data_IF_597235109651
#
_entry.id   IF_597235109651
#
_cell.length_a   1.000
_cell.length_b   1.000
_cell.length_c   1.000
_cell.angle_alpha   90.00
_cell.angle_beta   90.00
_cell.angle_gamma   90.00
#
_symmetry.space_group_name_H-M   'P 1'
#
loop_
_entity.id
_entity.type
_entity.pdbx_description
1 polymer ?
#
# COMPACT_ATOMS: atom_id res chain seq x y z
N UNK A 1 -8.22 8.12 -0.42
CA UNK A 1 -7.02 7.74 -1.75
C UNK A 1 -7.41 8.45 -3.10
N UNK A 2 -7.98 7.84 -3.79
CA UNK A 2 -8.21 8.06 -5.13
C UNK A 2 -8.45 9.53 -5.56
N UNK A 3 -9.83 10.29 -4.76
CA UNK A 3 -10.04 11.61 -4.95
C UNK A 3 -8.85 12.67 -4.45
N UNK A 4 -7.87 12.06 -3.91
CA UNK A 4 -6.46 12.67 -3.30
C UNK A 4 -5.53 12.44 -3.29
N UNK A 5 -4.68 11.90 -3.48
CA UNK A 5 -3.27 11.11 -3.89
C UNK A 5 -2.13 12.20 -3.03
N UNK A 6 -2.42 12.87 -2.52
CA UNK A 6 -1.12 13.77 -1.73
C UNK A 6 -1.41 13.47 -0.02
N UNK A 7 -0.15 13.76 0.56
CA UNK A 7 -0.28 14.05 2.31
C UNK A 7 -0.89 12.61 2.74
N UNK A 8 -0.94 11.48 2.52
CA UNK A 8 -0.41 10.23 2.97
C UNK A 8 0.40 9.97 3.53
N UNK A 9 0.40 8.82 5.24
CA UNK A 9 1.36 8.87 5.95
C UNK A 9 1.32 7.23 5.65
N UNK A 10 2.71 6.88 6.10
CA UNK A 10 2.46 5.29 5.92
C UNK A 10 2.03 4.92 6.80
N UNK A 11 1.46 4.93 7.91
CA UNK A 11 0.52 4.31 8.93
C UNK A 11 -0.76 4.37 8.31
N UNK A 12 -1.20 5.50 7.53
CA UNK A 12 -2.79 5.03 6.91
C UNK A 12 -2.88 4.22 5.81
N UNK A 13 -1.82 4.16 5.09
CA UNK A 13 -1.55 3.11 4.23
C UNK A 13 -1.92 1.71 4.45
N UNK A 14 -0.74 1.73 5.90
CA UNK A 14 -0.86 0.44 6.64
C UNK A 14 -2.11 -0.03 7.29
N UNK A 15 -2.97 0.95 7.56
CA UNK A 15 -4.64 0.87 8.21
C UNK A 15 -5.36 0.53 7.65
N UNK A 16 -5.38 0.92 6.31
CA UNK A 16 -6.04 0.41 5.31
C UNK A 16 -5.70 -0.89 4.29
N UNK A 17 -4.25 -1.16 4.47
CA UNK A 17 -3.69 -2.89 4.25
C UNK A 17 -4.24 -3.87 4.88
N UNK A 18 -4.36 -3.60 6.38
CA UNK A 18 -4.65 -4.05 7.48
C UNK A 18 -6.09 -4.66 7.54
N UNK A 19 -7.05 -3.97 6.95
CA UNK A 19 -8.55 -4.10 6.88
C UNK A 19 -8.69 -4.73 5.92
N UNK A 20 -7.62 -4.98 4.65
CA UNK A 20 -7.98 -6.03 3.18
C UNK A 20 -7.24 -7.20 3.52
N UNK A 21 -6.84 -7.58 4.74
CA UNK A 21 -5.75 -8.84 4.78
C UNK A 21 -4.70 -8.68 4.22
N UNK A 22 -4.24 -7.71 3.88
CA UNK A 22 -2.68 -7.29 3.16
C UNK A 22 -1.50 -7.80 4.78
N UNK A 23 -0.72 -8.13 3.95
CA UNK A 23 0.54 -8.45 4.85
C UNK A 23 1.08 -7.14 4.13
N UNK A 24 1.80 -6.34 5.52
CA UNK A 24 3.03 -5.11 5.94
C UNK A 24 4.19 -5.82 6.20
N UNK A 25 5.38 -5.68 5.20
CA UNK A 25 6.91 -5.89 6.05
C UNK A 25 7.15 -5.12 5.93
N UNK A 26 8.68 -4.84 6.54
CA UNK A 26 9.56 -3.80 6.91
C UNK A 26 10.49 -4.57 7.70
N UNK A 27 11.71 -4.70 7.25
CA UNK A 27 13.07 -5.38 7.05
C UNK A 27 14.11 -4.32 8.01
N UNK A 28 13.93 -3.60 8.34
CA UNK A 28 14.73 -2.50 9.60
C UNK A 28 14.90 -1.38 8.39
N UNK A 29 14.84 -1.10 7.16
CA UNK A 29 14.60 -0.47 5.87
C UNK A 29 13.37 0.76 6.29
N UNK A 30 13.92 1.82 5.39
CA UNK A 30 13.05 3.10 5.12
C UNK A 30 11.86 2.55 4.27
N UNK A 31 11.81 1.02 3.62
CA UNK A 31 10.57 0.82 3.13
C UNK A 31 9.83 -0.37 3.30
N UNK A 32 8.72 0.05 3.24
CA UNK A 32 7.33 -0.58 3.52
C UNK A 32 6.82 -1.60 2.33
N UNK A 33 7.11 -3.04 2.35
CA UNK A 33 6.50 -4.05 1.00
C UNK A 33 4.98 -4.28 1.08
N UNK A 34 4.17 -3.78 1.11
CA UNK A 34 2.52 -4.24 0.93
C UNK A 34 2.08 -5.27 -0.27
N UNK A 35 2.35 -6.84 0.31
CA UNK A 35 1.13 -7.81 -0.96
C UNK A 35 0.23 -8.47 -0.01
N UNK A 36 -0.29 -9.15 -0.42
CA UNK A 36 -1.57 -9.79 -0.40
C UNK A 36 -1.67 -11.57 -1.28
N UNK A 37 -1.80 -12.79 -0.29
CA UNK A 37 -1.99 -13.89 -1.17
C UNK A 37 -2.25 -14.03 -2.63
N UNK A 38 -3.73 -13.19 -2.39
CA UNK A 38 -4.42 -13.38 -3.75
C UNK A 38 -4.06 -12.76 -4.73
N UNK A 39 -2.50 -12.07 -4.75
CA UNK A 39 -2.46 -11.69 -5.90
C UNK A 39 -0.88 -11.46 -5.81
N UNK A 40 -0.19 -11.80 -7.40
CA UNK A 40 1.35 -11.65 -7.05
C UNK A 40 1.64 -10.42 -7.24
N UNK A 41 0.89 -9.43 -7.37
CA UNK A 41 1.72 -7.79 -7.06
C UNK A 41 2.21 -7.38 -5.55
N UNK A 42 3.59 -6.93 -5.85
CA UNK A 42 3.67 -5.92 -4.47
C UNK A 42 3.97 -4.94 -4.88
N UNK A 43 4.12 -4.29 -3.54
CA UNK A 43 4.44 -2.30 -3.73
C UNK A 43 5.39 -2.27 -2.21
N UNK A 44 6.57 -1.90 -2.80
CA UNK A 44 7.36 -1.24 -1.96
C UNK A 44 7.23 0.29 -2.27
N UNK A 45 6.98 1.17 -1.18
CA UNK A 45 6.61 2.48 -0.48
C UNK A 45 7.87 2.69 0.21
N UNK A 46 8.64 4.01 0.11
CA UNK A 46 9.41 4.86 1.18
C UNK A 46 8.52 5.92 1.95
N UNK A 47 9.22 5.35 3.35
CA UNK A 47 8.51 5.46 4.75
C UNK A 47 8.99 6.93 5.25
N UNK A 48 10.15 7.31 5.18
CA UNK A 48 11.04 8.04 5.37
C UNK A 48 11.08 9.56 5.01
N UNK A 49 9.85 9.83 4.08
CA UNK A 49 9.93 11.16 3.40
C UNK A 49 8.22 11.01 3.58
N UNK A 50 7.72 12.24 2.93
CA UNK A 50 6.24 12.31 2.28
C UNK A 50 6.47 11.22 1.35
N UNK A 51 5.26 10.74 1.47
CA UNK A 51 5.31 9.96 0.17
C UNK A 51 4.62 10.07 -1.10
N UNK A 52 5.12 10.55 -1.75
CA UNK A 52 4.94 11.16 -3.70
C UNK A 52 3.68 10.15 -4.21
N UNK A 53 2.45 11.49 -4.40
CA UNK A 53 1.70 10.80 -5.47
C UNK A 53 1.07 9.48 -6.02
N UNK A 54 2.52 9.08 -6.53
CA UNK A 54 2.92 7.89 -7.30
C UNK A 54 3.09 6.90 -6.68
N UNK A 55 3.31 6.61 -5.19
CA UNK A 55 3.05 5.47 -4.50
C UNK A 55 1.96 5.57 -4.34
N UNK A 56 0.92 6.59 -3.55
CA UNK A 56 -0.39 6.18 -3.51
C UNK A 56 -1.28 5.94 -4.27
N UNK A 57 -1.22 5.77 -6.07
CA UNK A 57 -1.44 6.01 -6.72
C UNK A 57 -1.51 4.22 -7.03
N UNK A 58 -0.52 4.08 -7.10
CA UNK A 58 0.20 2.20 -7.12
C UNK A 58 -0.64 1.22 -5.91
N UNK A 59 -0.64 1.87 -4.71
CA UNK A 59 -0.66 1.47 -3.43
C UNK A 59 -2.90 0.95 -4.07
N UNK A 60 -3.53 2.25 -3.88
CA UNK A 60 -4.51 2.40 -4.73
C UNK A 60 -4.85 1.19 -5.76
N UNK A 61 -4.06 1.12 -6.57
CA UNK A 61 -4.12 -0.24 -7.94
C UNK A 61 -4.23 -1.31 -7.62
N UNK A 62 -3.06 -1.56 -6.42
CA UNK A 62 -2.60 -3.11 -5.39
C UNK A 62 -3.92 -3.26 -5.09
N UNK A 63 -4.74 -2.31 -4.28
CA UNK A 63 -6.28 -2.68 -3.19
C UNK A 63 -6.82 -3.08 -4.18
N UNK A 64 -6.77 -2.61 -5.13
CA UNK A 64 -8.49 -2.64 -6.48
C UNK A 64 -8.16 -4.24 -6.93
N UNK A 65 -6.74 -4.65 -7.22
CA UNK A 65 -6.77 -6.02 -7.73
C UNK A 65 -6.67 -6.98 -6.27
N UNK A 66 -6.46 -6.69 -5.15
CA UNK A 66 -6.88 -7.30 -4.46
C UNK A 66 -8.53 -7.45 -3.75
N UNK A 67 -8.95 -6.45 -4.01
CA UNK A 67 -10.86 -6.10 -3.46
C UNK A 67 -11.10 -7.31 -5.07
N UNK A 68 -10.67 -7.06 -6.17
CA UNK A 68 -11.51 -7.90 -7.15
C UNK A 68 -11.17 -9.06 -7.23
N UNK A 69 -10.02 -9.92 -6.41
CA UNK A 69 -9.31 -10.94 -6.23
C UNK A 69 -10.70 -12.10 -4.92
N UNK A 70 -11.24 -11.24 -4.68
CA UNK A 70 -12.14 -11.68 -3.45
C UNK A 70 -13.26 -11.76 -3.53
N UNK A 71 -13.60 -11.26 -4.61
CA UNK A 71 -14.92 -11.21 -5.17
C UNK A 71 -15.68 -11.98 -6.16
#
# INVERSE_FOLDING_TARGET
MRNNPRDWRIEQLQTVARQLGMAVRCEGGSHHVFSHEAVADMLSVPAHRPIKPVYVRRFVALVDKVKESQA
#
